data_IF_682296989715
#
_entry.id   IF_682296989715
#
_cell.length_a   1.000
_cell.length_b   1.000
_cell.length_c   1.000
_cell.angle_alpha   90.00
_cell.angle_beta   90.00
_cell.angle_gamma   90.00
#
_symmetry.space_group_name_H-M   'P 1'
#
loop_
_entity.id
_entity.type
_entity.pdbx_description
1 polymer ?
#
# COMPACT_ATOMS: atom_id res chain seq x y z
N UNK A 1 23.84 36.91 -55.98
CA UNK A 1 22.67 36.12 -55.55
C UNK A 1 22.14 35.01 -55.14
N UNK A 2 22.04 34.91 -54.02
CA UNK A 2 21.44 33.91 -52.93
C UNK A 2 21.35 32.47 -53.77
N UNK A 3 21.51 31.38 -52.87
CA UNK A 3 21.31 30.63 -52.25
C UNK A 3 21.53 30.18 -51.11
N UNK A 4 21.57 30.30 -49.93
CA UNK A 4 21.30 30.08 -48.59
C UNK A 4 21.38 28.68 -48.50
N UNK A 5 21.17 27.61 -48.41
CA UNK A 5 21.09 26.05 -47.64
C UNK A 5 20.73 25.90 -46.28
N UNK A 6 19.50 26.17 -46.18
CA UNK A 6 19.56 25.66 -44.60
C UNK A 6 19.38 24.50 -44.68
N UNK A 7 20.63 24.11 -43.82
CA UNK A 7 20.25 22.69 -43.23
C UNK A 7 19.58 21.96 -41.78
N UNK A 8 18.16 21.74 -42.00
CA UNK A 8 17.30 21.28 -41.45
C UNK A 8 17.70 20.13 -40.46
N UNK A 9 17.67 20.28 -38.86
CA UNK A 9 18.03 19.12 -38.17
C UNK A 9 16.63 18.84 -38.39
N UNK A 10 16.64 16.68 -38.77
CA UNK A 10 15.72 16.34 -38.70
C UNK A 10 15.84 15.67 -37.39
N UNK A 11 14.80 16.24 -36.55
CA UNK A 11 14.73 15.95 -34.85
C UNK A 11 13.43 14.72 -35.66
N UNK A 12 14.73 13.62 -35.30
CA UNK A 12 14.00 12.11 -34.90
C UNK A 12 13.45 11.85 -33.15
N UNK A 13 12.27 12.40 -33.66
CA UNK A 13 11.27 12.04 -32.38
C UNK A 13 11.24 10.33 -32.27
N UNK A 14 11.73 9.74 -30.98
CA UNK A 14 11.67 8.60 -30.79
C UNK A 14 10.26 8.52 -30.18
N UNK A 15 9.27 8.02 -30.68
CA UNK A 15 8.01 8.25 -30.35
C UNK A 15 8.11 7.05 -29.35
N UNK A 16 8.08 6.96 -28.19
CA UNK A 16 8.36 5.82 -26.99
C UNK A 16 6.95 5.26 -27.43
N UNK A 17 6.78 4.45 -27.85
CA UNK A 17 5.56 3.34 -28.00
C UNK A 17 5.50 2.81 -26.56
N UNK A 18 4.48 3.19 -25.35
CA UNK A 18 4.52 2.86 -24.24
C UNK A 18 3.70 2.01 -24.74
N UNK A 19 3.97 0.53 -24.83
CA UNK A 19 3.22 -0.38 -24.78
C UNK A 19 2.23 -0.27 -24.19
N UNK A 20 0.80 -0.45 -24.64
CA UNK A 20 -0.22 -0.39 -23.42
C UNK A 20 -0.49 -1.73 -23.27
N UNK A 21 -0.91 -2.43 -21.88
CA UNK A 21 -0.95 -3.54 -21.21
C UNK A 21 -2.50 -4.09 -21.98
N UNK A 22 -3.04 -4.01 -22.94
CA UNK A 22 -4.32 -4.33 -23.59
C UNK A 22 -4.31 -5.85 -23.10
N UNK A 23 -4.32 -6.52 -22.07
CA UNK A 23 -4.72 -7.59 -21.67
C UNK A 23 -6.32 -7.62 -21.15
N UNK A 24 -6.38 -6.76 -20.17
CA UNK A 24 -7.55 -7.09 -19.37
C UNK A 24 -7.39 -8.15 -18.39
N UNK A 25 -6.05 -8.69 -18.19
CA UNK A 25 -6.51 -9.84 -17.41
C UNK A 25 -5.75 -9.41 -16.47
N UNK A 26 -6.42 -10.06 -14.73
CA UNK A 26 -5.67 -9.34 -13.58
C UNK A 26 -3.77 -10.17 -13.88
N UNK A 27 -3.19 -8.99 -13.72
CA UNK A 27 -1.57 -9.31 -13.21
C UNK A 27 -1.38 -9.53 -11.98
N UNK A 28 -0.82 -11.09 -11.37
CA UNK A 28 -0.20 -10.85 -10.37
C UNK A 28 0.93 -11.00 -9.87
N UNK A 29 1.78 -9.96 -9.23
CA UNK A 29 3.26 -9.34 -9.18
C UNK A 29 3.65 -9.78 -7.57
N UNK A 30 4.67 -10.00 -6.95
CA UNK A 30 5.04 -9.75 -5.79
C UNK A 30 4.58 -8.63 -5.06
N UNK A 31 4.35 -8.77 -3.65
CA UNK A 31 4.23 -7.18 -3.58
C UNK A 31 5.24 -6.83 -2.13
N UNK A 32 6.57 -5.76 -2.80
CA UNK A 32 6.90 -5.55 -2.19
C UNK A 32 6.66 -4.50 -0.94
N UNK A 33 7.41 -4.68 0.47
CA UNK A 33 7.02 -3.94 1.60
C UNK A 33 8.84 -2.93 1.44
N UNK A 34 9.12 -1.98 1.39
CA UNK A 34 9.75 -0.98 1.17
C UNK A 34 10.37 -1.00 3.11
N UNK A 35 11.76 -1.41 3.13
CA UNK A 35 12.38 -1.07 4.46
C UNK A 35 13.53 -0.55 4.23
N UNK A 36 14.20 0.56 5.32
CA UNK A 36 13.28 0.52 7.20
C UNK A 36 11.69 0.78 6.96
N UNK A 37 10.87 0.65 7.42
CA UNK A 37 9.46 0.92 8.02
C UNK A 37 9.23 1.01 9.42
N UNK A 38 8.84 2.44 9.83
CA UNK A 38 8.86 2.92 10.92
C UNK A 38 6.90 3.76 10.89
N UNK A 39 6.35 3.57 11.95
CA UNK A 39 5.48 3.64 12.05
C UNK A 39 5.17 5.23 13.15
N UNK A 40 5.05 6.42 12.80
CA UNK A 40 5.27 7.47 13.72
C UNK A 40 3.87 7.89 13.59
N UNK A 41 3.32 8.07 15.09
CA UNK A 41 2.11 8.59 14.87
C UNK A 41 0.50 8.10 15.51
N UNK A 42 0.81 6.92 15.67
CA UNK A 42 -0.18 5.92 15.66
C UNK A 42 0.25 5.58 17.46
N UNK A 43 1.10 5.67 17.81
CA UNK A 43 1.18 5.65 19.36
C UNK A 43 2.09 6.94 19.99
N UNK A 44 2.41 6.90 21.27
CA UNK A 44 3.02 8.04 21.74
C UNK A 44 5.07 7.64 21.66
N UNK A 45 5.04 7.05 21.10
CA UNK A 45 6.16 6.44 20.82
C UNK A 45 6.18 5.75 19.22
N UNK A 46 7.46 5.61 18.48
CA UNK A 46 7.51 5.19 16.87
C UNK A 46 7.97 3.63 17.17
N UNK A 47 7.50 2.87 16.17
CA UNK A 47 7.21 1.63 16.22
C UNK A 47 8.13 1.75 14.94
N UNK A 48 9.08 0.71 14.90
CA UNK A 48 9.68 -0.16 13.82
C UNK A 48 9.26 -1.31 13.28
N UNK A 49 8.82 -1.83 11.84
CA UNK A 49 7.85 -2.71 11.84
C UNK A 49 9.18 -3.31 10.77
N UNK A 50 9.78 -4.82 11.23
CA UNK A 50 10.38 -5.33 10.45
C UNK A 50 10.16 -6.62 9.53
N UNK A 51 9.99 -7.08 9.09
CA UNK A 51 9.37 -8.00 8.21
C UNK A 51 10.47 -9.43 8.35
N UNK A 52 9.83 -9.80 8.92
CA UNK A 52 10.20 -11.78 9.22
C UNK A 52 10.06 -12.48 8.08
N UNK A 53 8.60 -12.73 7.69
CA UNK A 53 8.06 -13.46 6.24
C UNK A 53 7.09 -12.68 5.50
N UNK A 54 7.65 -12.60 4.28
CA UNK A 54 6.74 -11.65 3.16
C UNK A 54 6.48 -12.95 1.67
N UNK A 55 5.84 -13.44 1.47
CA UNK A 55 5.12 -14.12 0.51
C UNK A 55 4.17 -13.15 -0.34
N UNK A 56 4.07 -12.31 0.30
CA UNK A 56 2.65 -11.74 -0.58
C UNK A 56 2.78 -11.41 -2.02
N UNK A 57 1.70 -11.19 -1.94
CA UNK A 57 1.39 -10.92 -3.82
C UNK A 57 -0.20 -9.87 -3.79
N UNK A 58 0.54 -9.08 -5.00
CA UNK A 58 -0.57 -8.36 -5.67
C UNK A 58 -1.19 -8.58 -6.74
N UNK A 59 -2.37 -8.65 -6.77
CA UNK A 59 -3.18 -8.86 -8.29
C UNK A 59 -3.92 -7.45 -8.54
N UNK A 60 -3.48 -7.01 -9.61
CA UNK A 60 -4.33 -5.62 -10.05
C UNK A 60 -5.27 -5.72 -11.10
N UNK A 61 -6.23 -4.93 -10.96
CA UNK A 61 -7.21 -5.00 -11.82
C UNK A 61 -7.43 -3.46 -12.32
N UNK A 62 -7.18 -3.70 -13.84
CA UNK A 62 -7.29 -2.24 -14.60
C UNK A 62 -8.66 -2.09 -15.31
N UNK A 63 -9.21 -0.89 -15.30
CA UNK A 63 -10.12 0.04 -16.40
C UNK A 63 -9.58 -0.39 -17.60
N UNK A 64 -10.92 0.16 -18.60
CA UNK A 64 -10.55 0.54 -20.33
C UNK A 64 -9.22 0.78 -20.61
N UNK A 65 -8.88 2.04 -19.91
CA UNK A 65 -8.42 3.07 -20.14
C UNK A 65 -6.81 2.95 -19.60
N UNK A 66 -6.68 1.61 -18.81
CA UNK A 66 -5.92 1.23 -18.27
C UNK A 66 -4.97 1.56 -16.78
N UNK A 67 -6.12 2.31 -16.55
CA UNK A 67 -6.03 2.68 -14.98
C UNK A 67 -6.23 1.92 -13.69
N UNK A 68 -5.48 1.64 -12.59
CA UNK A 68 -5.54 0.70 -11.41
C UNK A 68 -6.70 0.91 -11.05
N UNK A 69 -7.73 -0.17 -10.37
CA UNK A 69 -9.59 0.30 -9.89
C UNK A 69 -9.59 -0.65 -8.93
N UNK A 70 -8.58 -1.35 -8.64
CA UNK A 70 -8.56 -2.57 -7.87
C UNK A 70 -7.14 -3.08 -7.39
N UNK A 71 -7.02 -3.18 -6.61
CA UNK A 71 -5.89 -4.22 -6.05
C UNK A 71 -6.51 -5.33 -5.07
N UNK A 72 -6.45 -7.08 -5.18
CA UNK A 72 -5.96 -7.60 -3.86
C UNK A 72 -4.34 -7.93 -3.66
N UNK A 73 -4.38 -7.81 -2.02
CA UNK A 73 -3.43 -8.63 -1.56
C UNK A 73 -3.18 -10.02 -0.86
N UNK A 74 -2.61 -11.00 -0.78
CA UNK A 74 -2.59 -12.04 -0.38
C UNK A 74 -1.63 -12.66 -0.57
N UNK A 75 -1.29 -13.56 0.58
CA UNK A 75 -0.04 -14.51 0.51
C UNK A 75 0.28 -14.57 1.91
N UNK A 76 1.55 -14.21 2.73
CA UNK A 76 1.97 -14.41 3.98
C UNK A 76 2.73 -13.21 4.11
N UNK A 77 2.24 -12.71 5.39
CA UNK A 77 2.72 -11.71 5.93
C UNK A 77 3.10 -11.88 7.51
N UNK A 78 4.57 -12.01 7.95
CA UNK A 78 4.78 -11.93 9.66
C UNK A 78 5.53 -10.90 9.85
N UNK A 79 5.41 -9.84 10.66
CA UNK A 79 6.50 -9.15 10.91
C UNK A 79 6.32 -8.97 12.67
N UNK A 80 7.75 -8.51 12.96
CA UNK A 80 7.75 -7.93 14.61
C UNK A 80 7.72 -6.48 14.26
N UNK A 81 6.90 -5.90 15.24
CA UNK A 81 6.56 -4.52 15.85
C UNK A 81 7.60 -4.65 16.38
N UNK A 82 8.54 -3.30 17.20
CA UNK A 82 9.78 -3.11 17.88
C UNK A 82 9.05 -1.49 18.37
N UNK A 83 8.88 -1.35 19.89
CA UNK A 83 8.87 0.28 20.47
C UNK A 83 10.18 0.63 20.53
N UNK A 84 10.59 1.60 19.61
CA UNK A 84 11.95 2.47 19.51
C UNK A 84 12.29 3.00 20.74
N UNK A 85 11.74 3.31 21.32
CA UNK A 85 11.90 3.82 22.72
C UNK A 85 12.56 3.30 23.98
N UNK A 86 11.83 1.37 24.33
CA UNK A 86 12.14 1.00 25.14
C UNK A 86 12.90 -0.29 24.59
N UNK A 87 12.62 -0.56 23.00
CA UNK A 87 13.31 -1.92 22.73
C UNK A 87 11.82 -2.82 23.30
N UNK A 88 11.10 -3.23 23.56
CA UNK A 88 10.24 -4.25 23.61
C UNK A 88 9.38 -4.30 22.54
N UNK A 89 9.30 -5.53 21.98
CA UNK A 89 9.05 -6.33 20.77
C UNK A 89 8.23 -7.52 20.59
N UNK A 90 7.40 -7.28 19.47
CA UNK A 90 6.35 -8.44 19.79
C UNK A 90 6.08 -8.86 17.81
N UNK A 91 5.52 -10.02 17.59
CA UNK A 91 5.88 -10.94 16.58
C UNK A 91 4.79 -11.23 16.22
N UNK A 92 4.02 -10.50 15.22
CA UNK A 92 2.42 -10.39 14.51
C UNK A 92 2.72 -11.24 13.34
N UNK A 93 1.72 -11.91 13.21
CA UNK A 93 0.84 -12.47 11.98
C UNK A 93 -0.17 -11.44 11.57
N UNK A 94 0.18 -10.90 10.09
CA UNK A 94 -0.70 -9.72 9.88
C UNK A 94 -1.39 -10.43 8.38
N UNK A 95 -0.96 -11.79 7.81
CA UNK A 95 -1.75 -11.87 6.16
C UNK A 95 -2.81 -12.08 5.87
N UNK A 96 -3.74 -11.18 6.75
CA UNK A 96 -4.87 -11.11 6.04
C UNK A 96 -5.16 -10.76 5.10
N UNK A 97 -5.84 -10.94 4.09
CA UNK A 97 -5.93 -9.97 2.93
C UNK A 97 -6.47 -8.86 2.76
N UNK A 98 -6.06 -8.20 1.58
CA UNK A 98 -6.50 -6.83 1.82
C UNK A 98 -7.21 -6.47 0.13
N UNK A 99 -7.55 -5.93 0.44
CA UNK A 99 -8.30 -5.24 -0.99
C UNK A 99 -8.80 -3.64 -1.08
N UNK A 100 -7.85 -2.85 -1.93
CA UNK A 100 -7.80 -1.76 -2.34
C UNK A 100 -8.85 -1.03 -3.61
N UNK A 101 -9.94 -0.21 -3.36
CA UNK A 101 -11.09 0.24 -4.21
C UNK A 101 -10.08 1.53 -4.51
N UNK A 102 -9.80 2.43 -5.94
CA UNK A 102 -9.37 3.54 -6.19
C UNK A 102 -10.03 4.37 -6.42
N UNK A 103 -10.34 5.31 -5.88
CA UNK A 103 -11.58 6.35 -6.95
C UNK A 103 -10.72 7.49 -7.40
N UNK A 104 -11.50 8.17 -8.56
CA UNK A 104 -10.87 9.07 -9.58
C UNK A 104 -9.69 9.90 -8.92
N UNK A 105 -10.73 10.97 -7.79
CA UNK A 105 -9.94 11.87 -6.91
C UNK A 105 -8.68 11.33 -5.76
N UNK A 106 -8.23 10.13 -6.31
CA UNK A 106 -6.67 9.86 -5.81
C UNK A 106 -7.24 9.24 -4.26
N UNK A 107 -8.07 9.07 -3.64
CA UNK A 107 -8.80 8.79 -2.57
C UNK A 107 -8.95 7.05 -3.34
N UNK A 108 -8.70 6.13 -1.67
CA UNK A 108 -9.03 4.96 -1.84
C UNK A 108 -9.65 4.22 -0.68
N UNK A 109 -10.19 3.32 -0.72
CA UNK A 109 -10.49 2.48 0.12
C UNK A 109 -9.87 0.84 0.53
N UNK A 110 -9.17 1.30 1.81
CA UNK A 110 -8.42 -0.42 2.01
C UNK A 110 -9.60 -0.91 3.24
N UNK A 111 -9.98 -2.58 2.30
CA UNK A 111 -10.32 -3.74 3.05
C UNK A 111 -9.19 -4.27 3.77
N UNK A 112 -9.08 -4.76 4.65
CA UNK A 112 -8.83 -5.90 5.63
C UNK A 112 -9.87 -6.77 6.10
N UNK A 113 -8.95 -8.01 5.53
CA UNK A 113 -10.00 -9.22 6.13
C UNK A 113 -9.44 -10.26 7.02
N UNK A 114 -9.69 -10.56 7.97
CA UNK A 114 -8.71 -11.58 8.65
C UNK A 114 -7.66 -10.61 9.89
N UNK A 115 -6.41 -11.32 9.85
CA UNK A 115 -5.41 -10.79 10.65
C UNK A 115 -4.67 -9.49 10.07
N UNK A 116 -4.28 -8.63 10.66
CA UNK A 116 -4.14 -6.95 10.36
C UNK A 116 -3.26 -6.48 11.28
N UNK A 117 -2.50 -5.71 11.23
CA UNK A 117 -1.95 -4.24 11.63
C UNK A 117 -2.18 -2.87 10.91
N UNK A 118 -2.52 -2.45 11.40
CA UNK A 118 -3.54 -1.17 11.20
C UNK A 118 -3.38 0.50 11.52
N UNK A 119 -2.07 1.00 11.06
CA UNK A 119 -1.83 2.03 12.01
C UNK A 119 -3.01 3.36 11.72
N UNK A 120 -3.53 3.96 12.28
CA UNK A 120 -4.30 5.10 12.72
C UNK A 120 -3.62 6.58 13.18
N UNK A 121 -4.16 7.16 13.09
CA UNK A 121 -3.58 8.91 13.90
C UNK A 121 -4.25 8.41 15.19
N UNK A 122 -3.21 8.26 15.96
CA UNK A 122 -2.65 8.63 18.03
C UNK A 122 -3.66 6.60 17.67
N UNK A 123 -3.81 5.97 17.19
CA UNK A 123 -4.38 4.54 17.74
C UNK A 123 -3.59 3.46 16.11
N UNK A 124 -2.77 2.69 17.03
CA UNK A 124 -2.27 1.24 16.18
C UNK A 124 -2.85 0.38 16.61
N UNK A 125 -3.70 -0.89 15.26
CA UNK A 125 -4.69 -2.03 15.85
C UNK A 125 -3.95 -2.97 15.60
N UNK A 126 -4.15 -3.97 16.18
CA UNK A 126 -3.92 -5.39 15.50
C UNK A 126 -5.35 -5.63 15.53
N UNK A 127 -6.23 -6.56 14.16
CA UNK A 127 -7.05 -7.04 14.12
C UNK A 127 -7.05 -8.41 13.57
N UNK A 128 -8.32 -8.99 14.22
CA UNK A 128 -8.89 -10.37 13.58
C UNK A 128 -10.21 -10.36 12.76
N UNK A 129 -10.64 -10.02 11.32
CA UNK A 129 -12.15 -9.99 11.33
C UNK A 129 -11.95 -8.60 10.06
N UNK A 130 -13.26 -7.81 9.64
CA UNK A 130 -12.97 -6.63 8.64
C UNK A 130 -12.92 -5.44 9.19
N UNK A 131 -11.64 -4.55 8.13
CA UNK A 131 -12.23 -3.40 8.87
C UNK A 131 -12.18 -2.57 7.17
N UNK A 132 -12.98 -1.74 7.19
CA UNK A 132 -12.59 -1.18 5.85
C UNK A 132 -12.71 0.85 5.97
N UNK A 133 -10.94 0.75 5.71
CA UNK A 133 -10.52 1.99 6.03
C UNK A 133 -10.58 3.18 4.28
N UNK A 134 -11.00 4.04 4.44
CA UNK A 134 -11.20 4.93 3.28
C UNK A 134 -9.35 6.09 3.57
N UNK A 135 -8.78 6.42 2.85
CA UNK A 135 -7.38 7.24 2.67
C UNK A 135 -7.61 8.54 2.14
N UNK A 136 -7.16 9.36 2.14
CA UNK A 136 -7.44 10.30 1.28
C UNK A 136 -5.99 11.08 1.14
N UNK A 137 -5.84 12.33 -0.37
CA UNK A 137 -4.15 12.52 -0.30
C UNK A 137 -4.13 13.48 0.45
N UNK A 138 -4.91 14.22 1.33
CA UNK A 138 -4.20 15.79 2.30
C UNK A 138 -5.54 15.37 3.73
N UNK A 139 -6.31 14.10 3.69
CA UNK A 139 -6.80 14.11 4.60
C UNK A 139 -6.26 12.70 5.82
N UNK A 140 -6.59 12.87 7.27
CA UNK A 140 -6.62 11.96 7.75
C UNK A 140 -7.24 10.44 7.02
N UNK A 141 -7.19 9.35 7.40
CA UNK A 141 -8.06 7.93 7.41
C UNK A 141 -9.05 8.07 8.37
N UNK A 142 -10.13 7.74 7.30
CA UNK A 142 -11.54 7.66 7.98
C UNK A 142 -12.06 6.31 8.12
N UNK A 143 -12.13 5.03 9.72
CA UNK A 143 -12.74 4.23 9.45
C UNK A 143 -13.66 4.04 9.26
N UNK A 144 -14.39 3.36 7.63
CA UNK A 144 -15.89 3.43 7.48
C UNK A 144 -16.53 2.06 8.01
N UNK A 145 -15.57 1.09 8.46
CA UNK A 145 -16.56 -0.34 9.13
C UNK A 145 -15.28 -1.00 10.12
N UNK A 146 -15.65 -1.81 11.10
CA UNK A 146 -14.93 -2.47 11.96
C UNK A 146 -15.68 -3.20 12.48
N UNK A 147 -15.49 -4.75 12.21
CA UNK A 147 -16.20 -5.86 12.90
C UNK A 147 -14.83 -6.55 12.98
N UNK A 148 -15.19 -7.86 13.95
CA UNK A 148 -14.06 -8.30 14.49
C UNK A 148 -13.82 -8.31 16.12
N UNK A 149 -12.28 -8.64 16.35
CA UNK A 149 -11.85 -8.26 17.36
C UNK A 149 -10.61 -7.32 17.11
N UNK A 150 -10.69 -6.56 18.21
CA UNK A 150 -9.49 -5.32 18.10
C UNK A 150 -8.32 -5.61 19.40
N UNK A 151 -7.36 -5.50 18.87
CA UNK A 151 -5.90 -5.46 20.34
C UNK A 151 -5.05 -4.04 19.87
N UNK A 152 -4.94 -3.16 21.08
CA UNK A 152 -4.01 -1.91 20.73
C UNK A 152 -2.95 -2.62 20.56
N UNK A 153 -2.03 -2.38 20.08
CA UNK A 153 -0.57 -2.41 19.54
C UNK A 153 0.17 -1.93 20.16
N UNK A 154 -0.06 -0.54 21.05
CA UNK A 154 0.70 0.27 21.67
C UNK A 154 0.59 0.00 22.89
N UNK A 155 -0.72 -0.26 23.68
CA UNK A 155 -0.62 -1.16 25.00
C UNK A 155 0.17 -2.72 24.86
N UNK A 156 0.37 -3.11 23.73
CA UNK A 156 0.84 -4.13 23.78
C UNK A 156 2.78 -4.35 23.74
N UNK A 157 3.01 -2.78 23.23
CA UNK A 157 4.25 -2.44 23.07
C UNK A 157 4.88 -1.51 24.01
N UNK A 158 4.24 -0.77 25.16
CA UNK A 158 4.59 0.08 26.15
C UNK A 158 5.72 -0.36 27.30
#
# INVERSE_FOLDING_TARGET
MKKLLLLLPVVLVLLSTSTAFASGKPERIPAPLPQPLVTSGSCTFDVDVKVVKNNEYFVNFYDANGNLVRQLVGGSLVVTLTNLSNGHAITVNISGPGYATFNADGSYVQRYEGSAAIPLPGKFLLTNGRVDVEYFPNADPVVLRMSGSQTDACALLA
#
